data_IF_739696964729
#
_entry.id   IF_739696964729
#
_cell.length_a   1.000
_cell.length_b   1.000
_cell.length_c   1.000
_cell.angle_alpha   90.00
_cell.angle_beta   90.00
_cell.angle_gamma   90.00
#
_symmetry.space_group_name_H-M   'P 1'
#
loop_
_entity.id
_entity.type
_entity.pdbx_description
1 polymer ?
#
# COMPACT_ATOMS: atom_id res chain seq x y z
N UNK A 1 1.44 -70.12 -1.96
CA UNK A 1 0.47 -68.83 -1.71
C UNK A 1 1.07 -67.72 -1.41
N UNK A 2 1.41 -66.79 -2.42
CA UNK A 2 2.06 -65.58 -2.32
C UNK A 2 1.09 -64.35 -1.95
N UNK A 3 1.16 -63.59 -1.34
CA UNK A 3 0.29 -62.54 -0.40
C UNK A 3 1.08 -61.59 -0.78
N UNK A 4 0.63 -60.48 -1.77
CA UNK A 4 0.79 -59.35 -2.52
C UNK A 4 0.78 -58.07 -1.74
N UNK A 5 1.08 -57.53 -1.03
CA UNK A 5 0.88 -56.05 -0.08
C UNK A 5 0.99 -55.10 -1.24
N UNK A 6 -0.08 -54.40 -1.34
CA UNK A 6 -0.30 -53.27 -2.00
C UNK A 6 -0.19 -52.03 -1.37
N UNK A 7 0.75 -51.41 -1.25
CA UNK A 7 1.45 -50.57 -0.74
C UNK A 7 0.34 -48.82 -1.46
N UNK A 8 -0.72 -48.90 -0.97
CA UNK A 8 -1.58 -47.27 -1.35
C UNK A 8 -0.82 -46.21 -1.02
N UNK A 9 0.13 -45.59 -1.76
CA UNK A 9 0.64 -44.31 -1.92
C UNK A 9 -0.42 -43.24 -1.65
N UNK A 10 -1.49 -42.81 -0.58
CA UNK A 10 -2.05 -41.63 -0.51
C UNK A 10 -1.34 -40.34 -1.11
N UNK A 11 -1.46 -39.42 -1.91
CA UNK A 11 -0.65 -38.67 -1.87
C UNK A 11 -1.35 -37.35 -1.49
N UNK A 12 -0.92 -36.58 -0.65
CA UNK A 12 -1.33 -35.57 0.30
C UNK A 12 -2.09 -34.70 -1.09
N UNK A 13 -3.31 -34.18 -1.39
CA UNK A 13 -3.49 -33.13 -1.48
C UNK A 13 -3.39 -31.94 -0.53
N UNK A 14 -2.15 -30.68 -0.58
CA UNK A 14 -2.00 -30.19 0.27
C UNK A 14 -3.00 -29.36 -0.33
N UNK A 15 -3.70 -28.84 0.54
CA UNK A 15 -4.96 -28.07 0.82
C UNK A 15 -4.70 -26.68 0.34
N UNK A 16 -4.92 -26.05 -0.48
CA UNK A 16 -4.45 -24.83 -0.64
C UNK A 16 -5.27 -23.82 0.83
N UNK A 17 -4.57 -23.60 2.17
CA UNK A 17 -5.07 -22.85 2.97
C UNK A 17 -5.56 -21.11 2.61
N UNK A 18 -6.86 -20.03 2.88
CA UNK A 18 -6.75 -19.18 2.77
C UNK A 18 -5.80 -17.67 3.13
N UNK A 19 -5.62 -16.89 2.62
CA UNK A 19 -4.83 -16.43 3.97
C UNK A 19 -5.71 -15.88 4.62
N UNK A 20 -5.28 -15.44 6.13
CA UNK A 20 -6.24 -15.08 7.40
C UNK A 20 -5.48 -14.16 7.57
N UNK A 21 -6.18 -12.55 7.76
CA UNK A 21 -5.72 -11.79 8.01
C UNK A 21 -5.36 -11.95 9.83
N UNK A 22 -4.40 -10.89 10.21
CA UNK A 22 -4.19 -10.83 11.47
C UNK A 22 -4.88 -10.50 12.62
N UNK A 23 -5.42 -11.34 13.68
CA UNK A 23 -6.36 -10.50 15.02
C UNK A 23 -5.48 -9.73 15.08
N UNK A 24 -6.20 -8.53 16.43
CA UNK A 24 -5.83 -7.66 16.76
C UNK A 24 -4.48 -7.86 17.71
N UNK A 25 -4.54 -9.16 18.75
CA UNK A 25 -3.37 -9.47 19.29
C UNK A 25 -2.15 -10.26 18.31
N UNK A 26 -2.25 -10.18 17.25
CA UNK A 26 -1.18 -11.00 16.67
C UNK A 26 -0.34 -10.07 16.29
N UNK A 27 0.56 -11.20 16.44
CA UNK A 27 2.42 -9.78 15.30
C UNK A 27 2.11 -9.87 14.05
N UNK A 28 1.68 -8.35 14.17
CA UNK A 28 1.35 -7.55 12.81
C UNK A 28 2.12 -6.80 12.42
N UNK A 29 2.94 -6.64 10.99
CA UNK A 29 3.24 -5.40 10.03
C UNK A 29 1.81 -4.54 9.60
N UNK A 30 2.20 -3.19 9.12
CA UNK A 30 1.65 -2.89 7.85
C UNK A 30 1.73 -2.68 6.75
N UNK A 31 1.37 -2.46 5.74
CA UNK A 31 1.65 -2.20 4.21
C UNK A 31 0.53 -1.43 3.80
N UNK A 32 2.15 -0.37 3.41
CA UNK A 32 1.08 0.92 2.79
C UNK A 32 1.14 0.66 1.36
N UNK A 33 -0.11 0.71 0.98
CA UNK A 33 -0.35 0.56 -0.85
C UNK A 33 -0.30 2.20 -1.20
N UNK A 34 0.85 2.74 -2.23
CA UNK A 34 0.61 3.77 -2.93
C UNK A 34 -0.33 3.69 -4.14
N UNK A 35 -1.11 4.33 -4.17
CA UNK A 35 -2.35 3.91 -5.30
C UNK A 35 -1.82 5.38 -6.34
N UNK A 36 -0.69 5.81 -6.53
CA UNK A 36 -0.51 7.26 -7.21
C UNK A 36 -0.59 6.76 -8.85
N UNK A 37 -1.15 5.29 -9.17
CA UNK A 37 -1.74 5.16 -10.36
C UNK A 37 -2.94 5.87 -10.71
N UNK A 38 -2.88 7.08 -11.09
CA UNK A 38 -4.00 8.25 -11.44
C UNK A 38 -5.14 7.96 -11.74
N UNK A 39 -5.54 6.56 -12.47
CA UNK A 39 -6.09 6.31 -13.52
C UNK A 39 -7.18 5.05 -13.41
N UNK A 40 -8.03 5.05 -14.13
CA UNK A 40 -9.04 4.10 -14.77
C UNK A 40 -9.12 2.62 -14.59
N UNK A 41 -7.51 2.36 -14.58
CA UNK A 41 -7.27 0.74 -14.35
C UNK A 41 -7.65 -0.09 -12.57
N UNK A 42 -8.10 -0.81 -12.78
CA UNK A 42 -8.22 -1.84 -11.52
C UNK A 42 -7.06 -2.33 -11.06
N UNK A 43 -6.55 -1.78 -10.57
CA UNK A 43 -4.91 -2.75 -10.12
C UNK A 43 -5.93 -3.43 -8.62
N UNK A 44 -5.18 -4.13 -8.89
CA UNK A 44 -5.86 -4.94 -7.37
C UNK A 44 -4.53 -5.82 -6.29
N UNK A 45 -4.48 -5.50 -4.95
CA UNK A 45 -3.48 -6.19 -4.45
C UNK A 45 -4.01 -7.28 -3.66
N UNK A 46 -3.30 -8.19 -3.50
CA UNK A 46 -3.60 -9.32 -2.49
C UNK A 46 -2.67 -10.03 -1.52
N UNK A 47 -2.61 -10.44 -0.42
CA UNK A 47 -1.53 -11.04 0.19
C UNK A 47 -1.86 -12.47 0.52
N UNK A 48 -0.81 -13.81 0.26
CA UNK A 48 -1.07 -14.56 0.53
C UNK A 48 -0.19 -15.56 1.40
N UNK A 49 -0.49 -16.71 1.97
CA UNK A 49 0.59 -17.21 2.79
C UNK A 49 1.76 -18.30 1.61
N UNK A 50 0.70 -18.51 0.30
CA UNK A 50 1.86 -19.24 -0.25
C UNK A 50 1.27 -18.61 -1.79
N UNK A 51 2.27 -18.77 -3.01
CA UNK A 51 2.57 -18.77 -4.25
C UNK A 51 0.99 -18.81 -5.00
N UNK A 52 0.72 -20.13 -4.64
CA UNK A 52 -0.11 -21.14 -4.92
C UNK A 52 -1.74 -20.95 -4.78
N UNK A 53 -2.44 -19.65 -4.26
CA UNK A 53 -3.44 -19.87 -3.46
C UNK A 53 -4.21 -19.27 -5.51
N UNK A 54 -5.27 -20.28 -5.29
CA UNK A 54 -6.45 -20.23 -6.14
C UNK A 54 -7.57 -18.87 -5.20
N UNK A 55 -8.06 -18.24 -6.37
CA UNK A 55 -8.86 -16.69 -6.30
C UNK A 55 -10.34 -17.59 -5.74
N UNK A 56 -10.19 -17.45 -4.39
CA UNK A 56 -11.19 -18.30 -3.24
C UNK A 56 -11.92 -16.59 -3.08
N UNK A 57 -13.40 -17.01 -3.23
CA UNK A 57 -14.12 -15.77 -2.76
C UNK A 57 -13.53 -15.20 -1.31
N UNK A 58 -12.90 -16.41 -0.31
CA UNK A 58 -12.57 -16.29 1.19
C UNK A 58 -10.89 -15.98 1.08
N UNK A 59 -10.45 -15.78 0.49
CA UNK A 59 -8.74 -16.13 0.03
C UNK A 59 -8.83 -13.91 1.07
N UNK A 60 -8.10 -13.86 1.83
CA UNK A 60 -8.45 -12.59 2.62
C UNK A 60 -8.13 -11.61 1.93
N UNK A 61 -9.13 -11.00 1.04
CA UNK A 61 -8.82 -10.58 0.08
C UNK A 61 -8.59 -8.89 0.59
N UNK A 62 -7.70 -8.60 0.81
CA UNK A 62 -6.97 -7.07 0.66
C UNK A 62 -7.51 -6.33 -0.46
N UNK A 63 -8.92 -6.52 -0.78
CA UNK A 63 -10.13 -5.84 -1.59
C UNK A 63 -9.31 -4.48 -1.66
N UNK A 64 -8.31 -3.69 -2.34
CA UNK A 64 -8.19 -2.72 -2.42
C UNK A 64 -8.27 -2.81 -4.40
N UNK A 65 -8.95 -2.56 -4.40
CA UNK A 65 -9.96 -2.11 -5.61
C UNK A 65 -9.66 -0.59 -5.78
N UNK A 66 -8.23 -0.55 -6.21
CA UNK A 66 -7.57 0.98 -6.43
C UNK A 66 -8.76 1.37 -8.01
N UNK A 67 -10.13 1.44 -7.82
CA UNK A 67 -10.71 2.56 -8.54
C UNK A 67 -10.36 4.02 -8.32
N UNK A 68 -10.05 4.49 -8.76
CA UNK A 68 -9.69 6.26 -8.50
C UNK A 68 -8.19 6.91 -7.86
N UNK A 69 -7.81 7.58 -8.30
CA UNK A 69 -6.74 8.21 -8.21
C UNK A 69 -6.37 8.97 -6.62
N UNK A 70 -5.11 8.38 -6.44
CA UNK A 70 -4.91 9.16 -4.84
C UNK A 70 -5.36 8.68 -3.10
N UNK A 71 -5.73 7.27 -2.86
CA UNK A 71 -5.82 6.30 -2.59
C UNK A 71 -4.85 6.09 -1.89
N UNK A 72 -3.99 6.31 -1.03
CA UNK A 72 -3.26 5.71 0.01
C UNK A 72 -3.88 4.65 0.85
N UNK A 73 -3.59 3.23 0.82
CA UNK A 73 -4.82 2.33 1.46
C UNK A 73 -3.25 1.46 2.08
N UNK A 74 -4.20 1.01 3.53
CA UNK A 74 -3.27 0.52 4.53
C UNK A 74 -3.76 -0.67 5.04
N UNK A 75 -3.16 -1.98 5.32
CA UNK A 75 -3.40 -2.99 5.63
C UNK A 75 -2.86 -3.80 6.83
N UNK A 76 -3.23 -4.37 7.91
CA UNK A 76 -2.36 -5.17 8.31
C UNK A 76 -2.32 -6.58 8.27
N UNK A 77 -1.11 -6.99 8.16
CA UNK A 77 -0.35 -8.44 7.62
C UNK A 77 0.22 -9.17 8.86
N UNK A 78 0.63 -10.02 8.66
CA UNK A 78 1.01 -11.27 10.16
C UNK A 78 2.78 -11.18 9.51
N UNK A 79 3.34 -10.76 10.62
CA UNK A 79 4.15 -10.79 10.82
C UNK A 79 5.23 -11.91 11.36
N UNK A 80 6.31 -12.25 11.38
CA UNK A 80 7.23 -13.27 11.10
C UNK A 80 7.50 -14.66 10.24
N UNK A 81 6.26 -14.54 9.37
CA UNK A 81 6.49 -15.80 8.43
C UNK A 81 6.04 -15.16 6.94
N UNK A 82 6.84 -15.82 6.03
CA UNK A 82 6.67 -15.16 4.41
C UNK A 82 5.11 -14.69 4.04
N UNK A 83 5.34 -14.17 3.44
CA UNK A 83 4.42 -13.66 2.61
C UNK A 83 3.97 -13.30 1.13
N UNK A 84 3.41 -13.19 0.19
CA UNK A 84 3.51 -13.04 -1.30
C UNK A 84 2.98 -11.55 -1.11
N UNK A 85 2.94 -10.64 -1.47
CA UNK A 85 1.99 -9.52 -1.84
C UNK A 85 1.76 -9.61 -3.54
N UNK A 86 0.72 -9.20 -3.69
CA UNK A 86 0.23 -10.05 -5.38
C UNK A 86 -0.23 -8.38 -5.56
N UNK A 87 0.36 -8.05 -7.32
CA UNK A 87 -0.76 -6.72 -7.68
C UNK A 87 -0.98 -7.39 -8.76
N UNK A 88 -2.09 -7.15 -9.25
CA UNK A 88 -2.61 -7.23 -10.85
C UNK A 88 -3.54 -5.95 -10.75
N UNK A 89 -3.27 -5.77 -12.25
CA UNK A 89 -3.69 -4.89 -13.36
C UNK A 89 -4.69 -5.21 -14.58
N UNK A 90 -5.85 -4.96 -14.46
CA UNK A 90 -7.38 -5.59 -14.75
C UNK A 90 -7.57 -4.51 -16.10
N UNK A 91 -6.60 -4.17 -17.00
CA UNK A 91 -7.25 -3.64 -18.51
C UNK A 91 -6.42 -3.27 -19.19
N UNK A 92 -6.72 -3.34 -20.88
CA UNK A 92 -6.34 -3.45 -21.70
C UNK A 92 -5.81 -2.22 -22.38
N UNK A 93 -6.39 -1.19 -21.60
CA UNK A 93 -6.35 0.09 -21.24
C UNK A 93 -5.32 1.36 -20.60
N UNK A 94 -4.72 -0.10 -19.22
CA UNK A 94 -4.13 0.99 -18.21
C UNK A 94 -3.15 1.60 -18.44
N UNK A 95 -3.16 3.16 -18.67
CA UNK A 95 -2.04 3.92 -18.28
C UNK A 95 -1.49 4.10 -16.91
N UNK A 96 -0.48 4.85 -16.58
CA UNK A 96 -0.10 4.97 -15.24
C UNK A 96 0.76 6.47 -15.38
N UNK A 97 0.16 7.66 -14.40
CA UNK A 97 1.08 8.66 -14.55
C UNK A 97 2.00 8.36 -13.96
N UNK A 98 3.32 9.02 -14.77
CA UNK A 98 4.18 9.17 -13.67
C UNK A 98 4.10 11.32 -12.64
N UNK A 99 4.60 10.83 -12.02
CA UNK A 99 4.39 12.58 -11.05
C UNK A 99 4.72 13.36 -12.17
N UNK A 100 5.43 13.47 -13.01
CA UNK A 100 5.20 14.48 -14.46
C UNK A 100 4.59 14.51 -15.03
N UNK A 101 3.52 13.92 -14.98
CA UNK A 101 1.94 13.88 -15.34
C UNK A 101 1.82 13.40 -16.68
N UNK A 102 2.69 12.28 -17.29
CA UNK A 102 2.97 11.61 -18.08
C UNK A 102 2.43 10.22 -18.69
N UNK A 103 1.25 10.27 -19.20
CA UNK A 103 0.61 8.47 -19.34
C UNK A 103 1.33 7.59 -19.70
N UNK A 104 1.60 6.68 -19.09
CA UNK A 104 2.47 5.51 -19.52
C UNK A 104 1.43 3.91 -19.38
N UNK A 105 1.22 3.24 -20.74
CA UNK A 105 0.58 2.00 -20.98
C UNK A 105 1.22 0.91 -20.25
N UNK A 106 0.84 0.31 -18.88
CA UNK A 106 1.36 -0.70 -18.66
C UNK A 106 0.82 -2.17 -19.04
N UNK A 107 -0.72 -2.11 -19.45
CA UNK A 107 -1.46 -3.37 -20.10
C UNK A 107 -1.78 -3.89 -18.80
N UNK A 108 -1.99 -5.39 -19.15
CA UNK A 108 -1.96 -6.49 -17.75
C UNK A 108 -0.68 -6.69 -17.60
N UNK A 109 -0.26 -6.68 -15.95
CA UNK A 109 0.59 -6.82 -15.39
C UNK A 109 0.14 -7.47 -13.73
N UNK A 110 0.76 -8.29 -14.05
CA UNK A 110 0.63 -9.24 -12.60
C UNK A 110 2.13 -9.60 -12.04
N UNK A 111 2.75 -9.54 -10.70
CA UNK A 111 3.69 -9.33 -10.65
C UNK A 111 3.48 -9.47 -8.95
N UNK A 112 4.18 -10.22 -7.88
CA UNK A 112 4.49 -10.67 -6.79
C UNK A 112 5.71 -10.50 -5.74
N UNK A 113 5.03 -9.79 -4.68
CA UNK A 113 6.84 -9.66 -3.90
C UNK A 113 6.66 -10.67 -2.57
N UNK A 114 7.59 -11.87 -2.30
CA UNK A 114 7.83 -12.70 -1.18
C UNK A 114 8.58 -12.10 -0.58
N UNK A 115 8.06 -11.79 1.34
CA UNK A 115 8.94 -10.71 1.91
C UNK A 115 8.57 -11.72 3.47
N UNK A 116 9.08 -11.24 4.26
CA UNK A 116 8.92 -11.95 5.79
C UNK A 116 9.07 -10.16 6.89
N UNK A 117 7.20 -10.36 7.12
CA UNK A 117 7.33 -8.73 7.79
C UNK A 117 7.67 -9.27 9.08
N UNK A 118 8.28 -8.06 9.58
CA UNK A 118 8.33 -8.05 11.35
C UNK A 118 7.48 -7.08 11.92
N UNK A 119 7.39 -7.45 13.24
CA UNK A 119 6.23 -6.85 13.97
C UNK A 119 6.37 -5.93 14.09
N UNK A 120 5.19 -4.73 13.94
CA UNK A 120 5.30 -3.43 14.69
C UNK A 120 6.01 -2.52 13.14
N UNK A 121 6.65 -3.33 11.96
CA UNK A 121 7.02 -2.49 11.15
C UNK A 121 6.38 -2.28 9.82
N UNK A 122 5.96 -1.36 9.40
CA UNK A 122 5.65 -0.49 8.80
C UNK A 122 6.09 -0.73 7.18
N UNK A 123 5.68 -0.94 5.93
CA UNK A 123 6.58 -1.29 4.69
C UNK A 123 5.52 -0.53 3.04
N UNK A 124 6.06 -0.21 2.04
CA UNK A 124 5.69 0.97 0.98
C UNK A 124 5.32 -0.17 0.16
N UNK A 125 4.43 -0.20 -0.37
CA UNK A 125 4.45 -1.12 -1.79
C UNK A 125 3.85 -0.21 -2.76
N UNK A 126 4.47 0.06 -4.02
CA UNK A 126 4.00 0.37 -4.89
C UNK A 126 4.23 -0.50 -6.75
N UNK A 127 3.58 -0.03 -7.82
CA UNK A 127 3.63 -0.30 -8.99
C UNK A 127 4.50 0.48 -9.54
N UNK A 128 5.62 0.04 -9.68
CA UNK A 128 5.96 1.06 -11.07
C UNK A 128 5.49 1.35 -12.13
N UNK A 129 5.07 2.42 -12.29
CA UNK A 129 4.53 3.70 -13.48
C UNK A 129 4.79 2.86 -14.54
N UNK A 130 5.57 2.49 -15.29
CA UNK A 130 6.66 2.08 -16.26
C UNK A 130 6.93 0.97 -17.08
N UNK A 131 7.19 0.00 -16.07
CA UNK A 131 7.18 -1.41 -15.64
C UNK A 131 6.55 -2.15 -14.99
N UNK A 132 6.32 -3.54 -15.62
CA UNK A 132 5.42 -4.53 -14.49
C UNK A 132 6.19 -4.75 -13.32
N UNK A 133 6.55 -4.03 -12.56
CA UNK A 133 7.24 -4.36 -11.33
C UNK A 133 6.91 -3.63 -10.13
N UNK A 134 7.38 -4.59 -9.08
CA UNK A 134 6.77 -3.69 -7.58
C UNK A 134 8.18 -3.29 -6.57
N UNK A 135 7.72 -1.55 -6.57
CA UNK A 135 8.41 -1.06 -5.62
C UNK A 135 8.41 -1.81 -4.04
N UNK A 136 9.12 -2.45 -2.82
CA UNK A 136 8.65 -2.68 -1.94
C UNK A 136 9.77 -2.17 -0.61
N UNK A 137 9.76 -1.51 -0.13
CA UNK A 137 10.52 -0.38 1.25
C UNK A 137 9.72 -0.96 2.13
N UNK A 138 10.42 -0.83 3.67
CA UNK A 138 10.51 -0.66 4.77
C UNK A 138 10.39 0.80 4.90
N UNK A 139 9.02 1.05 5.26
CA UNK A 139 9.07 2.63 5.72
C UNK A 139 9.50 3.83 6.40
N UNK A 140 10.31 3.31 7.49
CA UNK A 140 11.43 4.10 7.95
C UNK A 140 12.66 4.16 7.38
N UNK A 141 13.21 3.35 7.11
CA UNK A 141 14.91 2.92 6.24
C UNK A 141 14.78 3.24 5.10
N UNK A 142 13.46 3.20 4.03
CA UNK A 142 12.96 3.52 2.71
C UNK A 142 14.46 2.05 1.76
N UNK A 143 14.56 0.82 2.36
CA UNK A 143 15.19 -0.13 1.85
C UNK A 143 14.47 -1.17 1.90
N UNK A 144 14.89 -2.11 0.60
CA UNK A 144 13.82 -3.44 0.46
C UNK A 144 13.98 -3.97 1.26
N UNK A 145 13.05 -5.01 2.14
CA UNK A 145 13.12 -6.08 3.49
C UNK A 145 14.16 -6.69 3.33
N UNK A 146 14.65 -7.51 4.10
CA UNK A 146 16.17 -8.61 3.93
C UNK A 146 15.02 -9.61 2.96
N UNK A 147 16.00 -10.34 2.39
CA UNK A 147 15.37 -11.26 1.54
C UNK A 147 14.14 -10.96 1.06
N UNK A 148 13.93 -9.67 0.36
CA UNK A 148 12.50 -10.08 -0.15
C UNK A 148 12.87 -10.40 -1.81
N UNK A 149 11.92 -10.78 -2.28
CA UNK A 149 12.43 -11.46 -3.74
C UNK A 149 10.74 -11.24 -4.91
N UNK A 150 11.17 -10.26 -5.71
CA UNK A 150 10.04 -10.31 -7.01
C UNK A 150 10.03 -11.17 -7.76
N UNK A 151 8.79 -11.78 -8.53
CA UNK A 151 8.50 -12.45 -9.36
C UNK A 151 7.28 -11.86 -10.16
N UNK A 152 7.86 -12.24 -11.96
CA UNK A 152 6.86 -11.98 -13.06
C UNK A 152 5.96 -12.58 -12.64
N UNK A 153 4.60 -12.78 -12.74
CA UNK A 153 3.58 -13.65 -12.93
C UNK A 153 2.94 -13.87 -14.39
N UNK A 154 3.05 -15.19 -15.04
CA UNK A 154 3.02 -15.64 -16.56
C UNK A 154 1.44 -15.83 -16.23
N UNK A 155 0.42 -15.52 -16.74
CA UNK A 155 -0.54 -15.70 -17.30
C UNK A 155 -1.73 -15.83 -16.19
N UNK A 156 -1.94 -14.44 -15.27
CA UNK A 156 -2.87 -13.95 -14.62
C UNK A 156 -4.56 -13.93 -14.24
N UNK A 157 -4.94 -15.70 -15.07
CA UNK A 157 -5.98 -16.13 -14.38
C UNK A 157 -6.08 -16.76 -12.96
N UNK A 158 -7.21 -16.53 -12.62
CA UNK A 158 -6.93 -17.27 -11.45
C UNK A 158 -6.92 -18.42 -11.18
N UNK A 159 -5.65 -18.79 -10.64
CA UNK A 159 -5.67 -19.93 -9.94
C UNK A 159 -3.82 -20.91 -10.03
N UNK A 160 -3.08 -19.99 -11.15
CA UNK A 160 -2.02 -20.24 -11.38
C UNK A 160 -0.84 -20.13 -10.46
N UNK A 161 0.36 -21.04 -10.25
CA UNK A 161 1.38 -20.82 -8.95
C UNK A 161 2.34 -19.48 -9.55
N UNK A 162 2.51 -19.13 -8.59
CA UNK A 162 4.15 -18.10 -8.91
C UNK A 162 5.12 -18.97 -8.83
N UNK A 163 5.57 -19.45 -9.95
CA UNK A 163 7.15 -19.98 -10.15
C UNK A 163 8.29 -19.54 -9.98
N UNK A 164 8.85 -19.87 -8.50
CA UNK A 164 10.40 -18.76 -8.18
C UNK A 164 11.61 -18.77 -9.92
N UNK A 165 10.94 -19.66 -10.96
CA UNK A 165 11.99 -19.06 -12.15
C UNK A 165 11.86 -18.19 -12.80
N UNK A 166 11.02 -17.49 -12.71
CA UNK A 166 10.64 -16.12 -12.85
C UNK A 166 10.66 -14.88 -12.07
N UNK A 167 11.71 -15.07 -11.35
CA UNK A 167 12.83 -14.10 -10.72
C UNK A 167 12.85 -12.80 -11.24
N UNK A 168 12.42 -11.78 -10.59
CA UNK A 168 12.91 -10.11 -11.25
C UNK A 168 13.76 -9.53 -10.06
N UNK A 169 14.09 -8.03 -10.53
CA UNK A 169 14.51 -7.35 -9.15
C UNK A 169 12.95 -6.33 -9.07
N UNK A 170 12.93 -6.18 -7.92
CA UNK A 170 12.30 -5.14 -6.99
C UNK A 170 12.55 -3.82 -8.02
N UNK A 171 11.80 -2.71 -8.39
CA UNK A 171 11.52 -1.60 -8.75
C UNK A 171 12.44 -0.82 -7.74
N UNK A 172 13.04 0.46 -8.33
CA UNK A 172 13.00 1.53 -7.46
C UNK A 172 11.89 2.04 -6.79
N UNK A 173 11.66 2.76 -5.68
CA UNK A 173 10.88 3.42 -5.30
C UNK A 173 10.37 4.61 -5.90
N UNK A 174 9.35 4.96 -6.71
CA UNK A 174 9.03 6.47 -7.70
C UNK A 174 8.90 7.01 -6.73
N UNK A 175 8.29 7.21 -5.30
CA UNK A 175 8.77 8.07 -4.95
C UNK A 175 9.73 8.12 -3.72
N UNK A 176 10.66 9.19 -3.73
CA UNK A 176 11.50 9.19 -2.89
C UNK A 176 11.14 8.35 -1.47
N UNK A 177 11.31 7.28 -0.77
CA UNK A 177 11.66 6.99 0.76
C UNK A 177 10.57 8.24 1.13
N UNK A 178 9.47 7.91 2.21
CA UNK A 178 8.97 9.32 3.12
C UNK A 178 10.01 10.06 3.33
N UNK A 179 10.02 11.17 3.05
CA UNK A 179 10.80 12.55 3.33
C UNK A 179 11.14 12.15 4.95
N UNK A 180 12.34 12.10 5.47
CA UNK A 180 12.56 12.10 6.87
C UNK A 180 11.17 12.89 7.75
N UNK A 181 10.11 12.57 8.70
CA UNK A 181 10.06 13.65 9.41
C UNK A 181 10.08 14.64 9.56
N UNK A 182 9.96 15.94 8.61
CA UNK A 182 10.71 17.08 9.24
C UNK A 182 11.18 17.30 10.34
N UNK A 183 12.54 17.34 10.88
CA UNK A 183 13.11 17.51 12.15
C UNK A 183 12.19 18.96 12.48
N UNK A 184 11.93 18.28 13.94
CA UNK A 184 10.72 19.76 14.68
C UNK A 184 11.45 21.38 14.16
N UNK A 185 12.47 21.25 13.65
CA UNK A 185 12.78 22.85 13.31
C UNK A 185 12.53 23.03 11.80
N UNK A 186 12.23 22.81 11.10
CA UNK A 186 11.95 22.56 9.80
C UNK A 186 10.51 23.41 9.25
N UNK A 187 10.42 24.20 8.80
CA UNK A 187 9.03 25.39 8.76
C UNK A 187 8.36 25.06 7.58
N UNK A 188 7.61 23.94 8.15
CA UNK A 188 5.98 23.45 6.94
C UNK A 188 5.74 24.80 6.10
N UNK A 189 5.89 24.87 4.57
CA UNK A 189 5.71 25.98 3.77
C UNK A 189 4.23 26.64 3.91
N UNK A 190 4.14 27.80 3.73
CA UNK A 190 2.61 29.01 3.82
C UNK A 190 2.12 28.83 5.12
N UNK A 191 2.70 28.14 6.28
CA UNK A 191 2.82 28.37 7.81
C UNK A 191 2.98 29.76 9.04
N UNK A 192 2.12 30.13 9.51
CA UNK A 192 2.82 31.24 9.97
C UNK A 192 2.99 30.40 11.56
N UNK A 193 3.33 31.05 12.50
CA UNK A 193 3.85 30.48 13.69
C UNK A 193 2.84 29.75 14.19
N UNK A 194 1.82 29.95 14.35
CA UNK A 194 0.07 29.13 14.87
C UNK A 194 0.04 27.76 14.15
N UNK A 195 0.74 27.60 12.58
CA UNK A 195 -0.03 26.98 11.62
C UNK A 195 1.66 26.14 12.21
N UNK A 196 2.67 26.51 12.07
CA UNK A 196 3.90 25.56 12.75
C UNK A 196 3.38 24.53 14.14
N UNK A 197 3.15 25.30 15.05
CA UNK A 197 2.69 24.81 16.38
C UNK A 197 1.31 23.61 16.14
N UNK A 198 0.46 24.07 15.19
CA UNK A 198 -0.86 22.73 15.54
C UNK A 198 0.09 21.49 14.15
N UNK A 199 1.31 21.98 13.20
CA UNK A 199 1.74 21.12 12.72
C UNK A 199 2.77 19.92 13.87
N UNK A 200 3.11 20.86 14.43
CA UNK A 200 4.16 19.86 15.87
C UNK A 200 2.79 19.35 16.64
N UNK A 201 1.98 19.42 17.03
CA UNK A 201 0.49 19.25 17.78
C UNK A 201 0.26 17.83 16.75
N UNK A 202 -0.24 17.94 15.17
CA UNK A 202 -0.57 16.67 14.49
C UNK A 202 0.91 15.64 14.47
N UNK A 203 1.81 15.93 14.44
CA UNK A 203 3.14 14.93 14.50
C UNK A 203 2.81 13.97 15.86
N UNK A 204 1.93 14.28 16.66
CA UNK A 204 1.73 13.82 18.28
C UNK A 204 0.25 12.88 17.88
N UNK A 205 -0.41 12.84 16.77
CA UNK A 205 -2.06 12.40 16.86
C UNK A 205 -1.47 11.20 16.48
N UNK A 206 -2.66 10.22 16.68
CA UNK A 206 -2.58 8.87 16.36
C UNK A 206 -2.80 8.90 14.88
N UNK A 207 -2.31 7.62 14.22
CA UNK A 207 -2.66 7.32 13.01
C UNK A 207 -4.30 6.39 12.70
N UNK A 208 -4.66 6.67 11.47
CA UNK A 208 -4.25 7.40 10.45
C UNK A 208 -4.65 8.93 10.53
N UNK A 209 -3.62 9.89 9.70
CA UNK A 209 -3.52 10.88 10.05
C UNK A 209 -3.71 11.75 8.60
N UNK A 210 -4.06 12.91 8.42
CA UNK A 210 -3.66 13.89 7.04
C UNK A 210 -3.48 15.61 7.87
N UNK A 211 -2.75 16.13 7.50
CA UNK A 211 -2.34 17.56 7.25
C UNK A 211 -2.78 18.03 6.15
N UNK A 212 -3.51 19.37 5.77
CA UNK A 212 -3.46 19.78 4.55
C UNK A 212 -3.13 21.35 4.97
N UNK A 213 -2.45 22.26 3.69
CA UNK A 213 -1.99 23.31 3.93
C UNK A 213 -2.71 23.96 2.64
N UNK A 214 -2.89 25.45 2.98
CA UNK A 214 -3.29 26.42 2.31
C UNK A 214 -2.54 27.49 1.74
N UNK A 215 -2.13 28.45 0.74
CA UNK A 215 -1.13 29.18 0.40
C UNK A 215 -1.62 30.39 1.62
N UNK A 216 -2.76 30.92 1.84
CA UNK A 216 -3.24 31.97 2.64
C UNK A 216 -2.87 31.21 4.28
N UNK A 217 -1.82 30.32 4.69
CA UNK A 217 -1.39 29.92 5.34
C UNK A 217 -2.85 29.27 6.52
N UNK A 218 -3.35 29.01 6.24
CA UNK A 218 -4.67 28.10 6.65
C UNK A 218 -3.65 26.40 6.82
N UNK A 219 -4.52 26.02 7.85
CA UNK A 219 -3.99 24.50 8.14
C UNK A 219 -5.15 23.99 8.42
N UNK A 220 -5.50 22.21 8.66
CA UNK A 220 -5.80 21.50 9.16
C UNK A 220 -5.29 20.66 9.48
N UNK A 221 -5.17 19.68 10.68
CA UNK A 221 -5.72 18.66 10.95
C UNK A 221 -6.22 17.37 11.38
N UNK A 222 -6.41 16.27 11.17
CA UNK A 222 -7.17 15.31 11.43
C UNK A 222 -6.73 13.70 11.46
N UNK A 223 -7.10 13.11 12.57
CA UNK A 223 -6.94 11.81 12.68
C UNK A 223 -7.54 10.79 12.68
N UNK A 224 -7.90 9.44 12.49
CA UNK A 224 -8.51 8.55 12.74
C UNK A 224 -9.25 7.86 11.85
N UNK A 225 -10.37 7.14 11.59
CA UNK A 225 -11.10 6.74 11.13
C UNK A 225 -12.77 7.19 11.23
N UNK A 226 -13.29 7.43 12.12
CA UNK A 226 -14.25 8.19 13.13
C UNK A 226 -14.35 9.33 13.44
N UNK A 227 -15.10 10.59 12.05
CA UNK A 227 -15.11 12.01 12.28
C UNK A 227 -16.24 12.08 13.39
N UNK A 228 -15.98 13.08 14.41
CA UNK A 228 -16.72 13.69 15.27
C UNK A 228 -18.17 13.52 14.62
N UNK A 229 -18.01 14.82 13.43
CA UNK A 229 -19.10 14.97 12.67
C UNK A 229 -18.91 14.57 11.13
N UNK A 230 -20.38 14.01 11.45
CA UNK A 230 -21.19 13.27 10.78
C UNK A 230 -21.18 13.50 9.05
N UNK A 231 -20.81 14.41 8.52
CA UNK A 231 -20.95 15.20 7.43
C UNK A 231 -19.64 15.04 6.98
N UNK A 232 -18.48 15.08 7.25
CA UNK A 232 -17.25 14.50 6.83
C UNK A 232 -16.69 13.79 6.70
N UNK A 233 -16.06 12.51 5.59
CA UNK A 233 -15.68 11.41 5.07
C UNK A 233 -14.95 10.97 6.04
N UNK A 234 -15.21 9.64 6.40
CA UNK A 234 -14.12 8.74 7.39
C UNK A 234 -12.93 8.89 7.10
N UNK A 235 -12.36 8.52 6.01
CA UNK A 235 -11.35 8.72 5.44
C UNK A 235 -10.24 10.45 5.93
N UNK A 236 -9.33 10.02 6.81
CA UNK A 236 -8.76 11.16 7.07
C UNK A 236 -7.98 12.34 5.97
N UNK A 237 -8.04 11.62 4.94
CA UNK A 237 -7.13 12.41 3.99
C UNK A 237 -8.59 13.82 3.10
N UNK A 238 -9.45 13.32 2.66
CA UNK A 238 -10.31 13.81 2.21
C UNK A 238 -11.02 14.75 3.30
N UNK A 239 -11.13 14.00 4.68
CA UNK A 239 -11.88 14.86 5.56
C UNK A 239 -10.53 15.86 5.37
N UNK A 240 -9.27 15.96 5.61
CA UNK A 240 -8.47 17.10 5.96
C UNK A 240 -8.38 17.99 4.66
N UNK A 241 -8.77 17.49 3.54
CA UNK A 241 -8.74 18.73 2.44
C UNK A 241 -10.38 19.40 2.38
N UNK A 242 -11.12 18.56 2.82
CA UNK A 242 -12.56 19.08 2.82
C UNK A 242 -13.05 20.28 3.80
N UNK A 243 -12.60 19.68 4.83
CA UNK A 243 -12.13 20.91 6.05
C UNK A 243 -11.51 22.54 5.67
N UNK A 244 -10.18 21.57 5.31
CA UNK A 244 -9.59 22.67 4.93
C UNK A 244 -9.97 23.75 3.25
N UNK A 245 -10.67 23.25 2.70
CA UNK A 245 -11.38 23.92 1.63
C UNK A 245 -12.53 24.93 2.29
N UNK A 246 -12.92 24.01 2.83
CA UNK A 246 -14.35 25.07 3.91
C UNK A 246 -13.92 25.95 4.59
N UNK A 247 -12.99 25.75 5.46
CA UNK A 247 -12.04 27.07 6.29
C UNK A 247 -11.32 28.15 5.85
N UNK A 248 -10.56 27.44 4.91
CA UNK A 248 -9.62 28.58 4.30
C UNK A 248 -9.82 29.03 3.04
N UNK A 249 -11.48 28.79 2.69
CA UNK A 249 -12.22 29.63 1.39
C UNK A 249 -11.52 29.48 0.10
N UNK A 250 -10.73 28.53 0.02
CA UNK A 250 -10.07 28.04 -1.14
C UNK A 250 -9.25 26.73 -1.38
N UNK A 251 -8.70 26.43 -2.41
CA UNK A 251 -8.28 25.34 -2.82
C UNK A 251 -6.57 25.02 -1.51
N UNK A 252 -6.70 23.84 -1.33
CA UNK A 252 -6.11 22.96 -0.24
C UNK A 252 -5.22 22.11 -0.79
N UNK A 253 -3.75 21.84 0.10
CA UNK A 253 -3.33 20.82 -0.85
C UNK A 253 -2.38 20.02 0.34
N UNK A 254 -2.27 18.52 0.83
CA UNK A 254 -2.12 17.75 1.20
C UNK A 254 -0.52 18.01 1.73
N UNK A 255 0.51 18.13 2.80
CA UNK A 255 1.16 18.57 3.32
C UNK A 255 1.60 16.78 3.81
N UNK A 256 1.01 16.33 4.80
CA UNK A 256 1.33 14.82 5.19
C UNK A 256 0.64 14.19 5.60
N UNK A 257 0.43 12.82 4.87
CA UNK A 257 -0.37 11.97 5.16
C UNK A 257 0.32 11.36 6.29
N UNK A 258 -0.02 10.57 7.07
CA UNK A 258 0.60 9.97 8.29
C UNK A 258 1.58 10.38 9.12
N UNK A 259 3.01 9.57 8.45
CA UNK A 259 4.25 9.94 8.55
C UNK A 259 5.18 10.59 7.40
N UNK A 260 4.43 10.67 6.20
CA UNK A 260 4.70 11.20 4.70
C UNK A 260 4.54 12.48 4.20
N UNK A 261 5.70 13.14 3.97
CA UNK A 261 5.86 14.72 3.45
C UNK A 261 4.96 14.09 1.64
N UNK A 262 3.63 14.26 1.19
CA UNK A 262 3.06 14.18 0.47
C UNK A 262 3.11 15.60 -0.30
N UNK A 263 3.60 16.59 -0.08
CA UNK A 263 3.59 17.75 -0.92
C UNK A 263 4.80 17.95 -1.57
N UNK A 264 4.24 18.25 -2.96
CA UNK A 264 5.52 18.37 -4.27
C UNK A 264 5.48 19.85 -4.25
N UNK A 265 6.48 20.81 -4.58
CA UNK A 265 6.43 21.82 -5.69
C UNK A 265 6.84 21.75 -7.10
#
# INVERSE_FOLDING_TARGET
MKRGFILLLAAALAACSTYQAPNATDPQATVNIDGEATLTAATNWWVYDNPCQQKSANSGQLTITTNIGGRHKQAAIRAGAPVYLVVNTHVSQGVVSTGTGRAVRIGTCATAVRFTPESGKAYDAQLAPDECRVALVEHATGTPPAGAQAFALRGAQAGVCVQAEDAIALAPPVHRAAAPVPALDEPVPYLPAKGQERFRTFLTKPLPRAFAISQNGYSVSVSGTQPEDKRYPADPVQRALQMCKEYAGRECELYMVDDRIVFHR
#
